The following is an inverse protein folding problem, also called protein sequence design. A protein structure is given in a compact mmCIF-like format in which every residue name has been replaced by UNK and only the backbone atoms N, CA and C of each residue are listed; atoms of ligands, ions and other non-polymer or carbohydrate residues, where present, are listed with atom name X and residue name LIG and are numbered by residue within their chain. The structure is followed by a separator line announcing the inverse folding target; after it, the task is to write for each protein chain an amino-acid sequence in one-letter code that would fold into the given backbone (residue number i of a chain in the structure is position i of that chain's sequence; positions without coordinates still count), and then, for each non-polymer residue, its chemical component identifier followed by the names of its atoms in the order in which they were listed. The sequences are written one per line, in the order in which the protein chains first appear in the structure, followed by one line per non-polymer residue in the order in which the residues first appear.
data_IF_289589624425
#
_entry.id   IF_289589624425
#
_cell.length_a   1.000
_cell.length_b   1.000
_cell.length_c   1.000
_cell.angle_alpha   90.00
_cell.angle_beta   90.00
_cell.angle_gamma   90.00
#
_symmetry.space_group_name_H-M   'P 1'
#
loop_
_entity.id
_entity.type
_entity.pdbx_description
1 polymer ?
#
# COMPACT_ATOMS: atom_id res chain seq x y z
N UNK A 1 -14.81 -24.88 18.91
CA UNK A 1 -14.38 -25.28 18.26
C UNK A 1 -14.98 -25.63 16.58
N UNK A 2 -15.45 -24.00 16.65
CA UNK A 2 -15.89 -23.38 14.91
C UNK A 2 -15.13 -22.57 14.33
N UNK A 3 -14.05 -22.35 14.21
CA UNK A 3 -13.35 -22.00 13.72
C UNK A 3 -12.41 -22.23 12.95
N UNK A 4 -12.27 -23.40 12.57
CA UNK A 4 -11.53 -23.91 11.99
C UNK A 4 -12.11 -24.75 10.65
N UNK A 5 -13.15 -24.85 10.47
CA UNK A 5 -13.95 -25.24 9.58
C UNK A 5 -14.16 -24.23 8.67
N UNK A 6 -14.81 -23.05 8.83
CA UNK A 6 -14.71 -22.12 8.28
C UNK A 6 -13.73 -21.54 7.60
N UNK A 7 -12.53 -21.29 8.60
CA UNK A 7 -11.46 -20.41 8.19
C UNK A 7 -10.59 -21.32 7.05
N UNK A 8 -10.91 -23.20 7.51
CA UNK A 8 -9.85 -23.90 5.96
C UNK A 8 -10.92 -23.48 5.27
N UNK A 9 -12.21 -23.68 4.99
CA UNK A 9 -13.14 -23.72 3.85
C UNK A 9 -12.84 -22.08 3.27
N UNK A 10 -13.26 -21.09 3.75
CA UNK A 10 -12.34 -19.62 3.41
C UNK A 10 -11.51 -19.62 2.82
N UNK A 11 -10.64 -19.79 3.13
CA UNK A 11 -8.48 -20.18 2.59
C UNK A 11 -9.01 -21.01 1.45
N UNK A 12 -9.83 -22.59 1.90
CA UNK A 12 -9.68 -23.08 0.40
C UNK A 12 -10.37 -22.05 -1.15
N UNK A 13 -11.38 -22.14 -0.56
CA UNK A 13 -12.42 -21.08 -1.82
C UNK A 13 -11.29 -19.80 -1.97
N UNK A 14 -10.68 -19.19 -1.16
CA UNK A 14 -9.40 -17.97 -1.51
C UNK A 14 -8.49 -18.66 -2.52
N UNK A 15 -7.96 -19.39 -2.38
CA UNK A 15 -7.20 -20.12 -3.09
C UNK A 15 -7.52 -21.01 -4.26
N UNK A 16 -9.08 -20.88 -4.26
CA UNK A 16 -9.51 -21.52 -5.71
C UNK A 16 -10.24 -20.85 -6.67
N UNK A 17 -10.42 -19.99 -5.96
CA UNK A 17 -11.06 -18.20 -6.78
C UNK A 17 -9.78 -17.61 -7.14
N UNK A 18 -8.47 -17.91 -6.86
CA UNK A 18 -7.42 -17.17 -7.91
C UNK A 18 -6.50 -18.12 -8.49
N UNK A 19 -7.46 -19.14 -9.13
CA UNK A 19 -6.72 -20.20 -9.86
C UNK A 19 -7.21 -20.12 -10.97
N UNK A 20 -6.49 -19.91 -12.39
CA UNK A 20 -7.26 -19.52 -13.88
C UNK A 20 -8.28 -20.30 -14.64
N UNK A 21 -8.42 -21.61 -13.68
CA UNK A 21 -8.95 -23.07 -14.19
C UNK A 21 -10.25 -22.66 -13.90
N UNK A 22 -10.61 -21.73 -12.40
CA UNK A 22 -11.67 -21.52 -11.72
C UNK A 22 -12.30 -20.49 -12.55
N UNK A 23 -11.92 -19.26 -12.96
CA UNK A 23 -12.39 -18.59 -13.84
C UNK A 23 -13.31 -19.26 -15.04
N UNK A 24 -12.70 -20.31 -15.64
CA UNK A 24 -12.79 -20.51 -16.53
C UNK A 24 -14.42 -21.76 -16.51
N UNK A 25 -14.13 -22.04 -15.29
CA UNK A 25 -15.09 -23.29 -14.56
C UNK A 25 -16.85 -22.13 -14.99
N UNK A 26 -16.24 -20.85 -14.16
CA UNK A 26 -17.28 -20.34 -13.58
C UNK A 26 -18.27 -19.48 -15.05
N UNK A 27 -17.09 -18.98 -15.78
CA UNK A 27 -17.18 -18.22 -17.03
C UNK A 27 -18.40 -20.11 -18.04
N UNK A 28 -17.69 -20.97 -17.79
CA UNK A 28 -18.17 -21.93 -18.52
C UNK A 28 -20.09 -22.14 -17.71
N UNK A 29 -19.92 -22.19 -16.50
CA UNK A 29 -21.50 -22.25 -15.88
C UNK A 29 -22.37 -20.94 -15.92
N UNK A 30 -21.65 -19.61 -16.40
CA UNK A 30 -22.72 -18.87 -16.71
C UNK A 30 -22.89 -19.08 -18.55
N UNK A 31 -22.10 -19.51 -19.10
CA UNK A 31 -22.48 -19.67 -20.63
C UNK A 31 -23.50 -20.88 -21.07
N UNK A 32 -23.67 -22.20 -19.69
CA UNK A 32 -24.88 -22.95 -19.87
C UNK A 32 -26.01 -22.30 -19.43
N UNK A 33 -25.92 -21.71 -18.60
CA UNK A 33 -27.16 -21.22 -18.13
C UNK A 33 -27.85 -19.57 -18.66
N UNK A 34 -26.59 -19.21 -19.41
CA UNK A 34 -27.56 -18.19 -20.83
C UNK A 34 -28.17 -19.09 -21.69
N UNK A 35 -27.55 -20.50 -21.96
CA UNK A 35 -27.50 -20.77 -23.80
C UNK A 35 -29.08 -21.62 -22.94
N UNK A 36 -29.18 -22.06 -21.47
CA UNK A 36 -30.41 -22.61 -21.02
C UNK A 36 -31.90 -21.57 -21.13
N UNK A 37 -31.50 -20.34 -21.38
CA UNK A 37 -32.85 -19.28 -21.13
C UNK A 37 -33.56 -19.33 -22.89
N UNK A 38 -32.87 -19.66 -23.61
CA UNK A 38 -34.22 -20.05 -25.12
C UNK A 38 -35.04 -21.29 -24.74
N UNK A 39 -34.21 -22.74 -24.12
CA UNK A 39 -35.34 -23.60 -23.94
C UNK A 39 -36.35 -23.54 -23.04
N UNK A 40 -36.15 -22.42 -21.96
CA UNK A 40 -37.37 -21.90 -20.90
C UNK A 40 -37.93 -20.46 -21.54
N UNK A 41 -37.84 -19.87 -22.70
CA UNK A 41 -38.62 -18.97 -23.37
C UNK A 41 -38.61 -18.02 -22.18
N UNK A 42 -37.48 -17.52 -21.45
CA UNK A 42 -36.70 -16.80 -20.69
C UNK A 42 -37.91 -16.39 -19.61
N UNK A 43 -38.78 -17.50 -19.48
CA UNK A 43 -39.96 -17.33 -18.41
C UNK A 43 -39.72 -16.93 -16.95
N UNK A 44 -40.61 -16.40 -16.43
CA UNK A 44 -40.43 -16.05 -14.83
C UNK A 44 -39.84 -16.32 -13.57
N UNK A 45 -39.70 -17.80 -13.80
CA UNK A 45 -39.21 -18.57 -13.08
C UNK A 45 -37.65 -19.09 -13.50
N UNK A 46 -37.11 -18.27 -14.81
CA UNK A 46 -35.93 -18.43 -15.19
C UNK A 46 -34.77 -17.45 -14.51
N UNK A 47 -36.02 -16.41 -14.64
CA UNK A 47 -35.41 -14.98 -14.10
C UNK A 47 -35.65 -14.95 -12.94
N UNK A 48 -36.84 -15.67 -12.26
CA UNK A 48 -36.42 -15.55 -10.26
C UNK A 48 -35.71 -16.08 -10.32
N UNK A 49 -35.29 -17.47 -10.13
CA UNK A 49 -33.56 -18.26 -9.83
C UNK A 49 -32.72 -17.43 -10.04
N UNK A 50 -32.35 -16.73 -10.66
CA UNK A 50 -30.96 -15.93 -11.28
C UNK A 50 -30.98 -14.38 -9.93
N UNK A 51 -31.76 -13.89 -10.44
CA UNK A 51 -32.31 -12.49 -9.51
C UNK A 51 -31.73 -13.35 -7.47
N UNK A 52 -32.72 -14.47 -7.28
CA UNK A 52 -32.65 -15.07 -5.99
C UNK A 52 -31.10 -15.13 -5.58
N UNK A 53 -30.68 -16.18 -7.16
CA UNK A 53 -29.28 -16.77 -6.53
C UNK A 53 -28.04 -15.57 -6.25
N UNK A 54 -28.05 -14.87 -6.99
CA UNK A 54 -26.72 -13.72 -7.54
C UNK A 54 -27.39 -12.78 -6.74
N UNK A 55 -28.34 -12.43 -5.57
CA UNK A 55 -28.77 -11.81 -4.32
C UNK A 55 -28.18 -12.53 -3.32
N UNK A 56 -28.54 -14.25 -3.17
CA UNK A 56 -27.90 -14.65 -1.98
C UNK A 56 -25.89 -15.27 -2.47
N UNK A 57 -25.73 -15.46 -3.50
CA UNK A 57 -24.23 -15.14 -3.22
C UNK A 57 -23.71 -13.79 -3.61
N UNK A 58 -24.39 -12.71 -3.46
CA UNK A 58 -23.69 -11.31 -3.40
C UNK A 58 -23.91 -11.13 -1.81
N UNK A 59 -25.10 -11.43 -1.16
CA UNK A 59 -24.82 -11.54 0.59
C UNK A 59 -23.36 -12.27 0.84
N UNK A 60 -23.52 -13.38 0.52
CA UNK A 60 -22.52 -14.36 1.46
C UNK A 60 -20.97 -13.60 0.54
N UNK A 61 -20.87 -13.34 -0.42
CA UNK A 61 -19.71 -12.25 -0.53
C UNK A 61 -19.19 -10.98 -0.31
N UNK A 62 -20.05 -10.77 0.14
CA UNK A 62 -20.04 -9.42 1.18
C UNK A 62 -19.65 -9.84 2.74
N UNK A 63 -20.39 -10.91 3.28
CA UNK A 63 -19.57 -11.70 4.14
C UNK A 63 -18.35 -11.68 4.50
N UNK A 64 -17.98 -12.54 3.10
CA UNK A 64 -16.35 -13.32 2.67
C UNK A 64 -15.45 -12.23 2.46
N UNK A 65 -15.93 -11.51 2.10
CA UNK A 65 -14.78 -10.11 1.42
C UNK A 65 -14.61 -9.08 3.05
N UNK A 66 -15.83 -8.92 3.60
CA UNK A 66 -15.72 -8.35 5.16
C UNK A 66 -14.72 -9.14 5.87
N UNK A 67 -14.53 -10.42 6.16
CA UNK A 67 -14.49 -11.09 6.84
C UNK A 67 -12.26 -11.45 6.69
N UNK A 68 -12.60 -11.42 4.91
CA UNK A 68 -11.17 -11.25 4.59
C UNK A 68 -10.19 -10.15 4.87
N UNK A 69 -11.10 -9.38 4.47
CA UNK A 69 -10.76 -7.71 4.56
C UNK A 69 -10.66 -7.10 5.71
N UNK A 70 -11.09 -7.82 7.11
CA UNK A 70 -10.66 -7.40 8.75
C UNK A 70 -9.75 -8.46 9.10
N UNK A 71 -9.54 -9.03 8.46
CA UNK A 71 -8.10 -9.91 8.92
C UNK A 71 -6.83 -9.57 8.27
N UNK A 72 -7.02 -8.70 7.05
CA UNK A 72 -6.20 -8.09 5.94
C UNK A 72 -6.00 -7.01 7.03
N UNK A 73 -6.90 -5.72 7.40
CA UNK A 73 -6.34 -4.84 7.88
C UNK A 73 -5.58 -4.76 9.33
N UNK A 74 -6.17 -5.89 9.94
CA UNK A 74 -5.33 -6.10 11.27
C UNK A 74 -4.04 -6.68 11.27
N UNK A 75 -3.91 -7.10 10.23
CA UNK A 75 -2.13 -7.38 9.63
C UNK A 75 -1.83 -6.66 9.47
N UNK A 76 -1.92 -5.79 8.51
CA UNK A 76 -1.42 -4.17 8.04
C UNK A 76 -1.28 -3.33 9.28
N UNK A 77 -1.97 -3.18 10.15
CA UNK A 77 -1.91 -2.63 11.20
C UNK A 77 -0.72 -3.11 12.46
N UNK A 78 -0.85 -4.64 12.37
CA UNK A 78 0.75 -4.79 13.41
C UNK A 78 2.01 -4.82 12.33
N UNK A 79 1.94 -4.45 11.05
CA UNK A 79 3.18 -4.55 10.45
C UNK A 79 3.86 -2.93 10.74
N UNK A 80 2.34 -1.97 10.07
CA UNK A 80 2.83 -0.89 10.35
C UNK A 80 3.45 -0.10 11.98
N UNK A 81 2.55 -0.81 13.56
CA UNK A 81 3.27 -0.93 14.37
C UNK A 81 4.68 -0.98 14.85
N UNK A 82 4.70 -2.26 13.90
CA UNK A 82 6.48 -2.99 14.20
C UNK A 82 7.01 -1.80 13.38
N UNK A 83 7.07 -1.37 12.23
CA UNK A 83 7.81 -0.06 11.11
C UNK A 83 8.12 1.09 12.42
N UNK A 84 7.03 1.54 12.82
CA UNK A 84 6.96 2.39 13.88
C UNK A 84 7.96 2.12 15.08
N UNK A 85 7.70 0.72 15.83
CA UNK A 85 8.68 0.58 16.72
C UNK A 85 9.93 0.62 16.36
N UNK A 86 9.92 -0.05 14.93
CA UNK A 86 11.46 -0.03 14.60
C UNK A 86 12.12 1.28 14.28
N UNK A 87 11.41 2.62 14.21
CA UNK A 87 11.91 3.39 13.53
C UNK A 87 12.49 4.28 14.59
N UNK A 88 13.82 5.07 14.65
CA UNK A 88 14.73 5.58 15.48
C UNK A 88 13.91 7.31 15.58
N UNK A 89 13.41 7.92 16.56
CA UNK A 89 12.73 9.20 16.50
C UNK A 89 11.43 9.37 16.32
N UNK A 90 10.38 7.74 15.88
CA UNK A 90 9.05 7.93 15.55
C UNK A 90 8.58 7.79 17.04
N UNK A 91 7.22 8.88 17.03
CA UNK A 91 6.44 9.14 18.57
C UNK A 91 5.38 7.15 18.76
N UNK A 92 6.29 6.59 19.38
CA UNK A 92 5.49 5.62 20.17
C UNK A 92 3.73 5.20 20.52
N UNK A 93 3.72 6.75 20.80
CA UNK A 93 2.16 7.61 20.93
C UNK A 93 1.29 7.39 19.89
N UNK A 94 1.67 6.78 18.38
CA UNK A 94 0.91 6.68 17.52
C UNK A 94 0.88 5.30 16.95
N UNK A 95 1.55 4.01 17.94
CA UNK A 95 0.88 2.59 17.99
C UNK A 95 -0.14 2.69 18.12
N UNK A 96 -1.00 1.61 17.77
CA UNK A 96 -2.53 1.46 17.80
C UNK A 96 -3.55 2.57 17.81
N UNK A 97 -3.12 3.58 17.00
CA UNK A 97 -4.37 4.62 16.52
C UNK A 97 -5.47 4.40 15.99
N UNK A 98 -5.35 3.26 15.81
CA UNK A 98 -7.30 2.56 15.54
C UNK A 98 -8.04 2.56 16.38
N UNK A 99 -7.64 2.17 17.20
CA UNK A 99 -8.44 1.91 18.93
C UNK A 99 -8.64 3.19 19.96
N UNK A 100 -8.07 4.05 19.25
CA UNK A 100 -8.25 5.68 19.72
C UNK A 100 -9.58 5.92 19.72
N UNK A 101 -10.17 6.55 20.60
CA UNK A 101 -11.15 7.83 20.71
C UNK A 101 -11.14 8.98 19.56
N UNK A 102 -12.38 9.33 18.55
CA UNK A 102 -12.70 10.08 17.90
C UNK A 102 -11.84 11.62 17.80
N UNK A 103 -11.78 11.70 19.85
CA UNK A 103 -11.31 12.62 20.05
C UNK A 103 -9.69 13.14 20.33
N UNK A 104 -9.20 12.06 20.66
CA UNK A 104 -7.70 11.83 20.29
C UNK A 104 -7.12 11.81 18.97
N UNK A 105 -7.71 10.78 17.92
CA UNK A 105 -7.55 10.68 16.53
C UNK A 105 -7.58 12.04 15.76
N UNK A 106 -8.86 12.62 16.47
CA UNK A 106 -8.77 14.19 15.62
C UNK A 106 -7.37 15.21 16.02
N UNK A 107 -7.25 14.96 17.73
CA UNK A 107 -6.28 15.51 18.21
C UNK A 107 -4.18 15.72 17.13
N UNK A 108 -4.46 13.90 16.95
CA UNK A 108 -3.62 13.67 16.46
C UNK A 108 -3.40 14.50 14.70
N UNK A 109 -4.81 14.31 13.66
CA UNK A 109 -4.84 14.54 12.67
C UNK A 109 -4.19 15.87 12.68
N UNK A 110 -4.96 17.51 13.44
CA UNK A 110 -4.24 18.59 13.96
C UNK A 110 -3.23 18.62 14.15
N UNK A 111 -2.30 17.53 14.86
CA UNK A 111 -0.72 17.96 15.32
C UNK A 111 -0.02 17.85 13.88
N UNK A 112 -0.90 16.83 12.76
CA UNK A 112 0.34 16.86 11.83
C UNK A 112 -0.16 17.88 10.40
N UNK A 113 -1.08 18.02 10.60
CA UNK A 113 -1.66 19.03 9.43
C UNK A 113 -0.92 20.21 9.87
N UNK A 114 -0.84 20.62 11.05
CA UNK A 114 0.25 21.89 11.68
C UNK A 114 2.08 21.61 11.38
N UNK A 115 2.41 20.58 11.34
CA UNK A 115 3.44 20.06 11.08
C UNK A 115 3.57 20.39 9.34
N UNK A 116 2.57 19.49 8.81
CA UNK A 116 2.81 19.53 7.34
C UNK A 116 2.42 21.02 6.39
N UNK A 117 1.94 21.71 7.68
CA UNK A 117 1.93 23.36 6.89
C UNK A 117 3.27 24.35 7.17
N UNK A 118 3.86 23.78 8.76
CA UNK A 118 5.17 24.42 8.77
C UNK A 118 6.09 23.94 7.40
N UNK A 119 5.67 22.55 7.59
CA UNK A 119 6.98 22.06 6.72
C UNK A 119 6.89 23.07 5.08
N UNK A 120 5.58 22.97 4.95
CA UNK A 120 4.95 23.64 3.70
C UNK A 120 5.53 25.23 3.20
N UNK A 121 5.87 25.99 4.70
CA UNK A 121 5.52 27.50 4.68
C UNK A 121 7.52 27.30 5.06
N UNK A 122 7.97 26.27 5.39
CA UNK A 122 9.09 26.58 5.56
C UNK A 122 10.38 25.88 4.08
N UNK A 123 9.22 25.16 3.34
CA UNK A 123 9.79 24.95 2.19
C UNK A 123 9.71 26.47 0.96
N UNK A 124 8.57 26.81 1.15
CA UNK A 124 8.40 28.40 0.66
C UNK A 124 9.28 29.10 0.74
N UNK A 125 10.01 29.27 2.09
CA UNK A 125 11.02 30.12 2.49
C UNK A 125 12.25 29.68 2.16
N UNK A 126 12.54 28.58 1.32
CA UNK A 126 13.76 28.18 0.82
C UNK A 126 14.37 26.70 1.86
N UNK A 127 14.02 26.30 2.77
CA UNK A 127 14.31 25.58 3.56
C UNK A 127 14.02 24.02 2.91
N UNK A 128 14.46 23.13 3.28
CA UNK A 128 14.70 21.77 3.25
C UNK A 128 13.49 21.37 3.93
N UNK A 129 12.66 20.17 3.20
CA UNK A 129 11.33 19.86 3.81
C UNK A 129 11.85 18.14 4.79
N UNK A 130 13.00 17.77 4.60
CA UNK A 130 13.35 16.55 5.32
C UNK A 130 14.48 16.29 5.86
N UNK A 131 14.55 15.29 7.04
CA UNK A 131 15.79 15.38 7.64
C UNK A 131 16.93 14.21 6.81
N UNK A 132 16.24 13.67 5.76
CA UNK A 132 17.68 12.67 4.57
C UNK A 132 17.84 13.59 3.55
N UNK A 133 18.39 13.88 3.07
CA UNK A 133 19.09 14.57 1.86
C UNK A 133 18.02 14.35 0.37
N UNK A 134 17.70 15.34 -0.35
CA UNK A 134 17.23 14.98 -1.52
C UNK A 134 17.81 14.53 -2.73
N UNK A 135 17.66 12.85 -2.58
CA UNK A 135 18.60 12.44 -3.75
C UNK A 135 17.90 12.71 -5.17
N UNK A 136 18.73 14.03 -5.35
CA UNK A 136 18.73 14.60 -6.90
C UNK A 136 19.32 14.06 -7.66
N UNK A 137 18.96 12.93 -8.77
CA UNK A 137 19.49 12.04 -9.65
C UNK A 137 20.00 12.96 -10.73
N UNK A 138 19.95 14.37 -11.03
CA UNK A 138 19.90 15.07 -11.80
C UNK A 138 21.22 16.09 -12.02
N UNK A 139 21.72 16.07 -10.56
CA UNK A 139 22.63 17.12 -10.98
C UNK A 139 24.20 16.23 -11.30
N UNK A 140 24.58 16.44 -12.73
CA UNK A 140 25.96 15.86 -12.85
C UNK A 140 27.12 16.14 -11.71
N UNK A 141 27.34 14.53 -11.08
CA UNK A 141 28.63 14.79 -10.22
C UNK A 141 29.58 16.74 -10.83
N UNK A 142 29.90 16.91 -9.63
CA UNK A 142 31.41 17.92 -10.04
C UNK A 142 32.08 17.30 -10.08
N UNK A 143 33.23 17.78 -11.24
CA UNK A 143 33.92 17.27 -11.65
C UNK A 143 35.31 17.46 -10.67
N UNK A 144 35.91 16.44 -10.09
CA UNK A 144 36.98 15.89 -9.39
C UNK A 144 38.52 16.65 -9.89
N UNK A 145 38.18 17.06 -11.26
CA UNK A 145 39.10 17.48 -11.64
C UNK A 145 39.51 19.38 -11.43
N UNK A 146 38.73 19.83 -10.73
CA UNK A 146 38.82 20.83 -9.91
C UNK A 146 40.02 20.81 -8.92
N UNK A 147 40.35 19.73 -7.86
CA UNK A 147 41.02 19.82 -6.92
C UNK A 147 42.49 20.13 -7.23
N UNK A 148 43.53 20.19 -8.66
CA UNK A 148 44.65 20.22 -8.48
C UNK A 148 44.92 21.74 -9.54
N UNK A 149 44.63 22.81 -9.12
CA UNK A 149 45.50 23.83 -9.16
C UNK A 149 47.00 23.74 -8.06
N UNK A 150 46.97 23.69 -6.88
CA UNK A 150 47.97 23.64 -5.78
C UNK A 150 49.15 22.81 -5.89
N UNK A 151 48.90 21.93 -6.40
CA UNK A 151 50.18 20.97 -6.44
C UNK A 151 51.28 21.54 -8.02
N UNK A 152 50.35 21.70 -8.78
CA UNK A 152 51.59 22.38 -10.25
C UNK A 152 52.31 23.20 -9.78
N UNK A 153 51.84 24.44 -8.95
CA UNK A 153 52.53 25.38 -8.65
C UNK A 153 53.82 25.36 -7.24
N UNK A 154 53.96 24.10 -6.78
CA UNK A 154 54.86 23.71 -6.28
C UNK A 154 56.17 23.47 -7.29
N UNK A 155 55.74 22.57 -8.12
CA UNK A 155 57.07 21.65 -8.38
C UNK A 155 57.47 22.57 -9.62
N UNK A 156 56.64 23.87 -9.96
CA UNK A 156 57.14 24.75 -10.93
C UNK A 156 58.49 26.01 -10.32
N UNK A 157 58.65 25.86 -8.53
CA UNK A 157 59.60 26.91 -8.20
C UNK A 157 60.58 26.15 -7.43
N UNK A 158 60.58 24.66 -7.45
CA UNK A 158 61.47 24.01 -7.11
C UNK A 158 62.22 23.53 -8.04
N UNK A 159 62.04 23.66 -9.66
CA UNK A 159 63.04 23.39 -10.61
C UNK A 159 63.68 24.37 -11.00
N UNK A 160 63.73 25.33 -10.87
CA UNK A 160 64.30 26.92 -11.16
C UNK A 160 65.45 27.09 -10.09
N UNK A 161 65.61 26.22 -9.05
CA UNK A 161 66.77 26.31 -8.03
C UNK A 161 67.75 25.48 -8.55
N UNK A 162 67.76 24.51 -9.42
CA UNK A 162 68.70 23.49 -9.57
C UNK A 162 69.68 23.49 -10.69
N UNK A 163 69.35 24.69 -11.54
CA UNK A 163 70.34 24.72 -12.84
C UNK A 163 71.50 25.91 -12.54
#
# INVERSE_FOLDING_TARGET
MTQNWFSRFSTALSTMAGRPATFALAVALVVVWGVSGPLFHFSDTWQLVINTSTTIVTFLMVFLIQNTQNRDTAAMQIKLDELIRALEGAHNALLDLEELGEKDLTRFRKRYVQLAEEARTALRSGGTDTDSPFVDHQRPEPDDDAKQPRERAAETDASRHHG
#
